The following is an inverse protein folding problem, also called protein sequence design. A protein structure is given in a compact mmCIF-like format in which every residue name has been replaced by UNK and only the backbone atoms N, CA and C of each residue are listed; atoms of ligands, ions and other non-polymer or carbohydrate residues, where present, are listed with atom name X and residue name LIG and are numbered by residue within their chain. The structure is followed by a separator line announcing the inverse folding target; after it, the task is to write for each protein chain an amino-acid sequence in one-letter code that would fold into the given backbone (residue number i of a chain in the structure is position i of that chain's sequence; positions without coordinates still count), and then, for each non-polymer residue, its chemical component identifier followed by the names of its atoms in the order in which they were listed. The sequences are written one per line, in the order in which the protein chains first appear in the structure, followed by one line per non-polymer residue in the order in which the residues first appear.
data_IF_267964296764
#
_entry.id   IF_267964296764
#
_cell.length_a   1.000
_cell.length_b   1.000
_cell.length_c   1.000
_cell.angle_alpha   90.00
_cell.angle_beta   90.00
_cell.angle_gamma   90.00
#
_symmetry.space_group_name_H-M   'P 1'
#
loop_
_entity.id
_entity.type
_entity.pdbx_description
1 polymer ?
#
# COMPACT_ATOMS: atom_id res chain seq x y z
N UNK A 1 12.31 33.19 -16.23
CA UNK A 1 13.34 32.88 -15.30
C UNK A 1 12.92 31.32 -14.51
N UNK A 2 13.93 30.50 -14.85
CA UNK A 2 13.60 29.06 -14.13
C UNK A 2 15.20 29.81 -13.27
N UNK A 3 14.28 29.29 -11.95
CA UNK A 3 15.29 29.74 -10.78
C UNK A 3 16.15 27.81 -10.27
N UNK A 4 17.02 28.46 -10.77
CA UNK A 4 18.46 27.08 -10.44
C UNK A 4 18.68 26.90 -9.27
N UNK A 5 17.63 26.63 -8.50
CA UNK A 5 17.57 26.25 -6.98
C UNK A 5 18.66 25.09 -7.14
N UNK A 6 18.81 24.72 -7.95
CA UNK A 6 20.12 23.22 -7.89
C UNK A 6 21.41 24.15 -7.36
N UNK A 7 21.77 25.76 -7.56
CA UNK A 7 23.29 26.37 -6.94
C UNK A 7 23.65 25.98 -5.73
N UNK A 8 22.72 25.94 -5.06
CA UNK A 8 22.89 25.94 -3.45
C UNK A 8 22.23 24.79 -2.96
N UNK A 9 22.27 23.59 -3.69
CA UNK A 9 22.25 22.34 -2.77
C UNK A 9 23.57 21.79 -1.97
N UNK A 10 23.33 21.16 -1.18
CA UNK A 10 24.23 20.70 -0.19
C UNK A 10 23.77 19.34 -0.07
N UNK A 11 24.77 18.09 -0.30
CA UNK A 11 24.37 16.25 -0.19
C UNK A 11 24.10 16.67 1.24
N UNK A 12 23.16 15.92 1.90
CA UNK A 12 22.84 15.13 3.22
C UNK A 12 23.53 14.07 3.48
N UNK A 13 24.11 14.04 4.45
CA UNK A 13 24.56 13.33 5.13
C UNK A 13 24.54 11.95 5.39
N UNK A 14 24.77 10.71 5.72
CA UNK A 14 24.45 9.83 5.80
C UNK A 14 23.52 9.61 6.99
N UNK A 15 23.95 10.65 8.43
CA UNK A 15 23.30 10.00 9.41
C UNK A 15 22.25 11.15 9.12
N UNK A 16 21.78 12.41 8.65
CA UNK A 16 20.64 13.14 7.98
C UNK A 16 19.84 12.12 7.35
N UNK A 17 20.34 11.50 6.01
CA UNK A 17 19.33 10.79 5.43
C UNK A 17 18.49 9.81 6.18
N UNK A 18 19.09 8.71 7.59
CA UNK A 18 19.01 7.82 7.70
C UNK A 18 17.69 8.49 8.59
N UNK A 19 18.03 9.80 9.70
CA UNK A 19 17.01 10.33 10.35
C UNK A 19 16.01 10.87 9.47
N UNK A 20 15.90 11.17 8.59
CA UNK A 20 15.09 11.54 7.69
C UNK A 20 14.06 10.56 7.54
N UNK A 21 14.97 8.99 7.06
CA UNK A 21 13.89 7.73 6.92
C UNK A 21 13.14 7.60 7.93
N UNK A 22 13.87 7.79 9.20
CA UNK A 22 13.17 7.15 10.58
C UNK A 22 11.88 8.05 10.71
N UNK A 23 12.25 9.13 10.48
CA UNK A 23 11.27 9.97 10.77
C UNK A 23 9.84 9.68 9.91
N UNK A 24 9.88 9.56 8.32
CA UNK A 24 9.08 9.29 7.68
C UNK A 24 8.17 7.44 8.10
N UNK A 25 9.72 6.79 8.59
CA UNK A 25 9.36 5.59 8.89
C UNK A 25 8.06 5.60 10.28
N UNK A 26 8.61 6.55 11.14
CA UNK A 26 7.40 7.11 11.68
C UNK A 26 6.23 7.70 11.84
N UNK A 27 6.13 8.27 10.88
CA UNK A 27 4.68 8.53 10.54
C UNK A 27 3.95 8.09 9.71
N UNK A 28 4.76 7.03 8.87
CA UNK A 28 3.90 5.67 8.41
C UNK A 28 2.93 4.81 9.74
N UNK A 29 3.84 4.71 10.41
CA UNK A 29 3.18 3.85 11.51
C UNK A 29 2.50 4.79 12.18
N UNK A 30 2.31 5.74 12.42
CA UNK A 30 1.16 6.61 13.03
C UNK A 30 0.35 6.53 12.41
N UNK A 31 0.11 6.80 10.87
CA UNK A 31 -1.12 6.43 9.89
C UNK A 31 -1.84 5.57 9.99
N UNK A 32 -1.04 4.57 10.23
CA UNK A 32 -1.64 3.46 10.49
C UNK A 32 -2.02 2.78 11.11
N UNK A 33 -1.90 3.47 12.56
CA UNK A 33 -2.60 3.64 14.22
C UNK A 33 -3.72 4.37 14.04
N UNK A 34 -3.62 5.42 13.18
CA UNK A 34 -5.33 6.26 12.90
C UNK A 34 -6.29 5.41 12.07
N UNK A 35 -5.49 4.63 11.34
CA UNK A 35 -6.55 3.82 10.13
C UNK A 35 -6.84 2.46 10.48
N UNK A 36 -6.16 2.21 11.66
CA UNK A 36 -6.69 1.11 12.83
C UNK A 36 -7.43 1.03 13.49
N UNK A 37 -7.23 2.33 14.04
CA UNK A 37 -8.54 2.52 14.95
C UNK A 37 -9.81 3.24 14.42
N UNK A 38 -9.95 3.30 13.39
CA UNK A 38 -11.35 3.46 12.16
C UNK A 38 -11.34 4.89 11.47
N UNK A 39 -10.38 5.67 11.43
CA UNK A 39 -10.14 6.36 10.32
C UNK A 39 -9.36 6.05 8.90
N UNK A 40 -10.74 5.58 8.25
CA UNK A 40 -10.47 5.09 6.96
C UNK A 40 -10.13 6.09 5.94
N UNK A 41 -9.92 7.17 6.35
CA UNK A 41 -9.49 8.61 5.06
C UNK A 41 -7.76 8.45 5.80
N UNK A 42 -7.90 7.91 6.95
CA UNK A 42 -6.00 8.11 6.60
C UNK A 42 -5.46 7.18 5.35
N UNK A 43 -5.83 6.33 4.75
CA UNK A 43 -5.67 5.59 3.46
C UNK A 43 -4.98 6.64 2.81
N UNK A 44 -5.27 7.82 2.86
CA UNK A 44 -4.77 8.45 1.43
C UNK A 44 -3.36 9.48 1.98
N UNK A 45 -3.28 9.46 3.28
CA UNK A 45 -2.10 9.85 3.65
C UNK A 45 -0.70 8.60 4.17
N UNK A 46 -1.42 7.48 3.95
CA UNK A 46 -0.58 5.78 4.21
C UNK A 46 0.15 5.79 2.63
N UNK A 47 -0.72 6.37 1.51
CA UNK A 47 -0.35 6.08 0.58
C UNK A 47 0.59 7.09 0.00
N UNK A 48 0.38 8.53 0.94
CA UNK A 48 1.56 9.57 0.49
C UNK A 48 3.01 9.07 0.75
N UNK A 49 2.82 8.47 2.22
CA UNK A 49 3.83 8.03 2.91
C UNK A 49 4.61 7.22 2.09
N UNK A 50 4.31 6.26 1.57
CA UNK A 50 4.69 5.17 1.01
C UNK A 50 4.84 5.66 -0.34
N UNK A 51 4.36 6.91 -1.27
CA UNK A 51 4.91 7.22 -2.34
C UNK A 51 5.97 7.76 -2.24
N UNK A 52 6.15 8.50 -1.20
CA UNK A 52 7.74 9.36 -0.44
C UNK A 52 8.65 8.52 -0.11
N UNK A 53 8.04 7.09 -0.01
CA UNK A 53 9.47 6.13 0.18
C UNK A 53 9.57 4.98 -0.82
N UNK A 54 9.00 4.52 -1.60
CA UNK A 54 8.96 4.08 -2.35
C UNK A 54 8.85 4.26 -3.90
N UNK A 55 8.15 5.44 -4.42
CA UNK A 55 8.16 5.79 -5.93
C UNK A 55 8.96 6.62 -6.25
N UNK A 56 9.63 6.51 -7.72
CA UNK A 56 10.61 7.35 -8.05
C UNK A 56 9.85 8.14 -9.52
N UNK A 57 10.27 8.97 -9.64
CA UNK A 57 9.73 9.96 -11.03
C UNK A 57 11.23 10.47 -11.52
N UNK A 58 10.85 10.78 -12.79
CA UNK A 58 12.08 11.36 -13.68
C UNK A 58 12.76 12.81 -12.93
N UNK A 59 11.80 12.93 -11.55
CA UNK A 59 12.61 14.37 -11.06
C UNK A 59 12.78 13.97 -9.77
N UNK A 60 12.42 13.20 -9.53
CA UNK A 60 12.72 12.46 -7.55
C UNK A 60 13.41 11.25 -7.81
N UNK A 61 14.21 11.08 -6.89
CA UNK A 61 14.35 9.93 -6.15
C UNK A 61 13.45 9.95 -4.74
N UNK A 62 12.84 8.00 -4.83
CA UNK A 62 12.60 7.58 -3.39
C UNK A 62 13.15 7.83 -2.38
N UNK A 63 13.05 7.83 -1.24
CA UNK A 63 13.98 7.31 0.16
C UNK A 63 14.54 6.18 -0.21
N UNK A 64 13.78 5.19 -0.61
CA UNK A 64 14.43 3.50 -0.62
C UNK A 64 15.95 3.82 -1.73
N UNK A 65 15.76 4.82 -2.90
CA UNK A 65 16.83 4.53 -3.98
C UNK A 65 18.05 5.51 -3.37
N UNK A 66 17.45 6.71 -2.99
CA UNK A 66 18.89 7.12 -1.80
C UNK A 66 18.92 6.61 -1.16
N UNK A 67 18.59 6.02 0.08
CA UNK A 67 19.66 5.08 0.74
C UNK A 67 20.20 4.13 0.23
N UNK A 68 19.55 3.38 -0.39
CA UNK A 68 20.08 1.83 -0.90
C UNK A 68 21.72 2.28 -1.83
N UNK A 69 21.26 3.56 -2.27
CA UNK A 69 22.71 4.40 -2.71
C UNK A 69 24.04 5.13 -2.00
N UNK A 70 22.97 5.62 -1.06
CA UNK A 70 23.98 6.24 0.01
C UNK A 70 24.96 5.13 0.42
N UNK A 71 24.28 4.57 1.27
CA UNK A 71 24.76 3.33 1.55
C UNK A 71 25.19 1.94 1.05
N UNK A 72 25.73 2.09 -0.18
CA UNK A 72 26.12 0.92 -0.98
C UNK A 72 25.55 -0.35 -1.41
N UNK A 73 24.01 -0.46 -0.79
CA UNK A 73 23.77 -1.72 -0.68
C UNK A 73 22.51 -2.35 -2.00
N UNK A 74 22.66 -3.24 -2.33
CA UNK A 74 21.20 -3.70 -3.35
C UNK A 74 20.16 -3.46 -2.36
N UNK A 75 19.17 -3.44 -3.14
CA UNK A 75 17.84 -3.07 -2.70
C UNK A 75 16.90 -4.59 -2.03
N UNK A 76 16.68 -4.67 -0.65
CA UNK A 76 16.15 -5.86 -0.63
C UNK A 76 14.77 -6.74 -0.66
N UNK A 77 14.71 -7.87 -1.52
CA UNK A 77 13.32 -8.63 -1.41
C UNK A 77 12.49 -7.83 -0.59
N UNK A 78 11.07 -7.31 -0.93
CA UNK A 78 10.03 -7.24 0.11
C UNK A 78 9.23 -8.53 0.41
N UNK A 79 8.87 -8.37 1.42
CA UNK A 79 7.89 -8.92 2.38
C UNK A 79 6.21 -8.71 1.73
N UNK A 80 5.48 -10.16 1.15
CA UNK A 80 4.37 -10.14 0.40
C UNK A 80 3.27 -10.66 1.41
N UNK A 81 2.50 -10.25 1.79
CA UNK A 81 1.21 -10.82 2.09
C UNK A 81 0.28 -11.08 1.80
N UNK A 82 0.51 -11.01 0.39
CA UNK A 82 -0.71 -11.21 -0.91
C UNK A 82 -0.77 -13.22 -0.39
N UNK A 83 -2.44 -13.38 -0.63
CA UNK A 83 -3.15 -14.66 -0.19
C UNK A 83 -2.71 -15.42 -1.73
N UNK A 84 -2.01 -14.87 -2.74
CA UNK A 84 -1.77 -16.00 -3.95
C UNK A 84 -0.07 -15.74 -4.02
N UNK A 85 0.64 -16.72 -4.94
CA UNK A 85 1.97 -16.42 -4.66
C UNK A 85 2.02 -15.95 -6.39
N UNK A 86 1.01 -15.07 -7.08
CA UNK A 86 1.81 -14.82 -8.60
C UNK A 86 0.40 -14.03 -8.74
N UNK A 87 0.09 -13.89 -9.92
CA UNK A 87 -1.00 -13.14 -10.63
C UNK A 87 -2.25 -13.48 -9.85
N UNK A 88 -3.70 -12.85 -9.28
CA UNK A 88 -4.73 -12.77 -8.57
C UNK A 88 -5.40 -13.85 -10.32
N UNK A 89 -6.11 -15.19 -9.95
CA UNK A 89 -6.63 -15.96 -10.74
C UNK A 89 -7.98 -16.07 -11.78
N UNK A 90 -8.37 -15.92 -13.00
CA UNK A 90 -9.30 -15.24 -13.26
C UNK A 90 -8.63 -13.74 -13.79
N UNK A 91 -8.15 -13.21 -13.89
CA UNK A 91 -8.03 -11.81 -14.78
C UNK A 91 -8.29 -11.65 -15.89
N UNK A 92 -8.76 -10.77 -16.41
CA UNK A 92 -9.78 -10.63 -16.99
C UNK A 92 -10.98 -11.76 -17.51
N UNK A 93 -11.31 -12.29 -16.38
CA UNK A 93 -12.56 -13.12 -16.61
C UNK A 93 -13.84 -12.71 -15.76
N UNK A 94 -13.25 -12.22 -14.40
CA UNK A 94 -13.79 -11.43 -13.14
C UNK A 94 -14.24 -10.11 -13.54
N UNK A 95 -15.51 -9.93 -12.98
CA UNK A 95 -16.37 -8.66 -13.24
C UNK A 95 -16.63 -8.02 -11.92
N UNK A 96 -15.41 -7.73 -10.80
CA UNK A 96 -16.27 -7.18 -9.59
C UNK A 96 -14.49 -7.09 -8.83
N UNK A 97 -15.22 -5.71 -7.66
CA UNK A 97 -13.57 -5.08 -7.20
C UNK A 97 -13.08 -6.48 -6.40
N UNK A 98 -11.52 -6.78 -6.51
CA UNK A 98 -11.20 -7.72 -5.16
C UNK A 98 -9.68 -7.69 -5.40
N UNK A 99 -9.05 -8.13 -4.12
CA UNK A 99 -7.11 -7.77 -3.88
C UNK A 99 -6.94 -8.95 -3.36
N UNK A 100 -5.72 -9.67 -3.47
CA UNK A 100 -5.25 -10.41 -2.55
C UNK A 100 -4.27 -10.11 -1.15
N UNK A 101 -4.73 -8.89 -1.51
CA UNK A 101 -4.10 -7.83 -0.29
C UNK A 101 -5.20 -7.37 1.00
N UNK A 102 -6.26 -7.72 1.28
CA UNK A 102 -7.31 -7.47 1.87
C UNK A 102 -8.32 -8.84 2.38
N UNK A 103 -8.97 -8.98 3.21
CA UNK A 103 -9.84 -10.32 3.74
C UNK A 103 -11.14 -9.36 3.99
N UNK A 104 -12.22 -10.07 3.78
CA UNK A 104 -13.46 -9.56 4.25
C UNK A 104 -14.14 -10.52 5.63
N UNK A 105 -14.50 -9.80 6.35
CA UNK A 105 -15.22 -10.37 7.54
C UNK A 105 -16.87 -9.86 7.52
N UNK A 106 -17.45 -10.74 7.19
CA UNK A 106 -18.97 -11.33 7.50
C UNK A 106 -19.24 -11.59 9.23
N UNK A 107 -20.38 -10.86 9.01
CA UNK A 107 -21.15 -11.29 10.30
C UNK A 107 -22.76 -11.56 10.24
N UNK A 108 -22.82 -13.19 10.42
CA UNK A 108 -23.60 -13.75 9.78
C UNK A 108 -24.95 -13.54 11.04
N UNK A 109 -25.56 -12.55 11.07
CA UNK A 109 -26.68 -12.54 12.36
C UNK A 109 -28.21 -11.70 11.67
N UNK A 110 -29.00 -12.07 11.40
CA UNK A 110 -30.63 -11.49 10.74
C UNK A 110 -30.46 -9.78 11.58
N UNK A 111 -29.79 -9.56 12.03
CA UNK A 111 -29.98 -8.35 12.77
C UNK A 111 -28.87 -7.18 12.78
N UNK A 112 -27.64 -7.91 11.67
CA UNK A 112 -26.71 -6.86 11.51
C UNK A 112 -27.38 -6.70 10.14
N UNK A 113 -26.63 -5.44 9.93
CA UNK A 113 -26.57 -5.44 8.18
C UNK A 113 -26.12 -6.14 7.28
N UNK A 114 -26.17 -6.81 6.25
CA UNK A 114 -25.81 -7.69 5.03
C UNK A 114 -24.38 -7.07 4.93
N UNK A 115 -23.59 -6.35 5.19
CA UNK A 115 -22.56 -6.01 4.99
C UNK A 115 -20.89 -6.74 5.29
N UNK A 116 -20.29 -6.96 3.97
CA UNK A 116 -18.60 -7.80 3.92
C UNK A 116 -17.55 -6.56 4.45
N UNK A 117 -17.59 -6.50 5.72
CA UNK A 117 -16.61 -5.33 5.64
C UNK A 117 -14.71 -5.75 5.35
N UNK A 118 -14.43 -4.93 4.90
CA UNK A 118 -13.22 -4.96 4.12
C UNK A 118 -12.06 -4.68 5.19
N UNK A 119 -11.23 -5.86 5.43
CA UNK A 119 -9.88 -5.64 6.39
C UNK A 119 -8.61 -5.80 5.38
N UNK A 120 -7.54 -4.67 5.61
CA UNK A 120 -6.23 -4.97 5.42
C UNK A 120 -5.48 -6.10 6.09
N UNK A 121 -4.84 -6.74 5.76
CA UNK A 121 -3.62 -8.15 6.04
C UNK A 121 -2.56 -7.97 6.98
N UNK A 122 -2.31 -8.38 8.21
CA UNK A 122 -1.59 -8.27 9.21
C UNK A 122 -0.73 -9.53 9.25
N UNK A 123 0.37 -9.30 9.87
CA UNK A 123 1.64 -10.42 9.96
C UNK A 123 1.00 -10.92 11.07
N UNK A 124 1.17 -12.00 11.11
CA UNK A 124 0.63 -13.34 12.23
C UNK A 124 2.23 -13.76 12.51
N UNK A 125 2.31 -13.81 13.91
CA UNK A 125 3.42 -14.62 14.53
C UNK A 125 3.62 -16.03 13.83
N UNK A 126 4.85 -16.61 13.70
CA UNK A 126 5.36 -17.68 13.48
C UNK A 126 5.00 -18.09 11.54
N UNK A 127 4.20 -17.19 10.80
CA UNK A 127 3.90 -17.46 10.06
C UNK A 127 4.85 -17.22 8.89
N UNK A 128 5.37 -18.35 7.52
CA UNK A 128 5.87 -17.61 7.08
C UNK A 128 5.25 -16.72 5.68
N UNK A 129 5.98 -15.79 5.20
CA UNK A 129 5.66 -14.77 4.15
C UNK A 129 6.37 -15.03 3.03
N UNK A 130 5.85 -14.33 1.68
CA UNK A 130 6.60 -14.80 0.30
C UNK A 130 7.63 -13.57 0.34
N UNK A 131 8.89 -13.71 0.27
CA UNK A 131 9.73 -12.52 -0.40
C UNK A 131 9.99 -11.99 -2.35
N UNK A 132 9.74 -10.89 -2.56
CA UNK A 132 10.08 -11.10 -3.80
C UNK A 132 10.87 -9.42 -4.29
N UNK A 133 11.38 -9.50 -5.41
CA UNK A 133 12.33 -8.23 -5.66
C UNK A 133 11.79 -7.53 -5.92
N UNK A 134 11.80 -6.10 -5.53
CA UNK A 134 11.11 -4.96 -5.20
C UNK A 134 10.28 -4.26 -6.70
N UNK A 135 10.79 -4.91 -7.73
CA UNK A 135 10.36 -4.59 -8.89
C UNK A 135 8.93 -5.66 -9.47
N UNK A 136 9.60 -6.65 -8.92
CA UNK A 136 8.11 -7.32 -9.47
C UNK A 136 7.11 -7.54 -8.13
N UNK A 137 7.41 -6.88 -6.75
CA UNK A 137 6.41 -6.56 -5.53
C UNK A 137 5.85 -5.16 -6.02
N UNK A 138 6.31 -3.98 -6.22
CA UNK A 138 6.35 -2.66 -6.64
C UNK A 138 5.02 -2.47 -7.81
N UNK A 139 5.49 -3.54 -9.32
CA UNK A 139 4.73 -2.70 -10.55
C UNK A 139 5.01 -3.93 -11.00
N UNK A 140 5.21 -5.28 -10.75
CA UNK A 140 5.51 -6.16 -11.41
C UNK A 140 4.43 -7.20 -11.16
N UNK A 141 3.26 -7.14 -10.19
CA UNK A 141 2.22 -7.91 -10.43
C UNK A 141 1.20 -7.40 -9.62
N UNK A 142 -0.35 -7.33 -10.64
CA UNK A 142 -1.67 -6.62 -10.16
C UNK A 142 -2.39 -6.87 -9.02
N UNK A 143 -2.35 -6.39 -8.25
CA UNK A 143 -2.96 -6.77 -7.00
C UNK A 143 -4.47 -6.07 -6.47
N UNK A 144 -5.04 -5.48 -7.36
CA UNK A 144 -6.51 -4.92 -7.35
C UNK A 144 -6.69 -4.91 -8.67
N UNK A 145 -8.20 -6.31 -8.94
CA UNK A 145 -8.74 -6.27 -10.09
C UNK A 145 -10.21 -5.49 -9.83
N UNK A 146 -10.65 -4.29 -10.84
CA UNK A 146 -11.55 -3.73 -10.26
C UNK A 146 -12.64 -4.19 -11.53
N UNK A 147 -12.19 -4.45 -12.29
CA UNK A 147 -13.45 -5.19 -13.54
C UNK A 147 -12.22 -6.49 -14.71
N UNK A 148 -13.27 -6.38 -15.69
CA UNK A 148 -12.23 -7.40 -16.79
C UNK A 148 -11.29 -6.32 -17.47
N UNK A 149 -11.37 -5.30 -17.31
CA UNK A 149 -9.86 -4.61 -17.91
C UNK A 149 -9.35 -3.76 -17.12
N UNK A 150 -9.81 -3.33 -15.83
CA UNK A 150 -9.05 -2.13 -14.90
C UNK A 150 -8.56 -3.12 -14.30
N UNK A 151 -7.29 -3.32 -13.66
CA UNK A 151 -6.22 -3.60 -13.46
C UNK A 151 -5.08 -2.56 -12.96
N UNK A 152 -4.83 -2.47 -11.29
CA UNK A 152 -3.65 -1.81 -10.26
C UNK A 152 -2.69 -2.81 -10.03
N UNK A 153 -1.44 -2.79 -10.17
CA UNK A 153 -0.17 -3.02 -9.27
C UNK A 153 -0.13 -2.02 -7.91
N UNK A 154 0.69 -2.28 -6.91
CA UNK A 154 1.15 -1.81 -5.78
C UNK A 154 1.24 -0.26 -6.39
N UNK A 155 1.82 -0.23 -6.86
CA UNK A 155 2.79 1.33 -7.40
C UNK A 155 1.42 1.70 -7.67
N UNK A 156 0.44 1.49 -8.91
CA UNK A 156 -0.65 1.91 -9.18
C UNK A 156 -1.74 2.09 -7.80
N UNK A 157 -2.22 1.43 -6.68
CA UNK A 157 -2.57 1.72 -6.06
C UNK A 157 -2.29 3.32 -5.16
N UNK A 158 -1.21 2.88 -4.83
CA UNK A 158 -0.22 4.38 -4.30
C UNK A 158 -0.05 5.17 -4.75
N UNK A 159 -0.04 5.66 -6.21
CA UNK A 159 -0.15 6.61 -6.92
C UNK A 159 -1.66 7.07 -7.01
N UNK A 160 -2.83 6.25 -7.42
CA UNK A 160 -4.15 6.39 -7.62
C UNK A 160 -4.35 7.53 -6.10
N UNK A 161 -4.23 6.94 -5.05
CA UNK A 161 -4.97 7.25 -3.52
C UNK A 161 -4.00 8.49 -3.49
N UNK A 162 -2.94 8.68 -3.35
CA UNK A 162 -2.22 9.88 -2.96
C UNK A 162 -1.89 10.56 -3.88
N UNK A 163 -2.92 10.65 -4.84
CA UNK A 163 -2.65 11.83 -6.37
C UNK A 163 -4.37 12.64 -5.82
N UNK A 164 -5.32 11.92 -5.85
CA UNK A 164 -6.70 12.02 -5.83
C UNK A 164 -7.74 12.29 -4.42
N UNK A 165 -6.99 11.88 -2.97
CA UNK A 165 -7.79 11.67 -1.91
C UNK A 165 -7.16 12.24 -1.06
N UNK A 166 -6.85 14.05 -1.29
CA UNK A 166 -6.59 14.42 -0.41
C UNK A 166 -5.27 14.18 0.11
N UNK A 167 -4.57 13.42 -0.23
CA UNK A 167 -2.88 13.12 0.78
C UNK A 167 -1.80 14.21 -0.09
N UNK A 168 -2.01 15.04 -1.02
CA UNK A 168 -0.73 15.58 -1.38
C UNK A 168 -1.35 16.61 -2.18
N UNK A 169 -2.45 16.67 -2.51
CA UNK A 169 -3.16 17.51 -3.67
C UNK A 169 -4.39 17.21 -4.37
N UNK A 170 -5.58 18.08 -4.45
CA UNK A 170 -7.06 17.58 -5.23
C UNK A 170 -7.00 18.24 -6.49
N UNK A 171 -7.14 17.65 -7.25
CA UNK A 171 -6.93 18.17 -9.10
C UNK A 171 -8.52 17.85 -9.13
N UNK A 172 -9.14 18.86 -10.09
CA UNK A 172 -10.54 18.52 -10.30
C UNK A 172 -10.65 17.37 -11.42
N UNK A 173 -10.19 17.14 -11.77
CA UNK A 173 -9.98 15.75 -12.34
C UNK A 173 -9.52 14.45 -12.04
N UNK A 174 -10.44 13.34 -12.05
CA UNK A 174 -10.38 12.05 -11.60
C UNK A 174 -9.91 10.69 -12.27
N UNK A 175 -9.13 9.96 -11.59
CA UNK A 175 -8.67 9.11 -12.81
C UNK A 175 -9.94 8.26 -12.63
N UNK A 176 -9.79 7.11 -14.16
CA UNK A 176 -11.27 6.59 -14.52
C UNK A 176 -11.12 5.51 -13.79
N UNK A 177 -10.15 4.46 -13.26
CA UNK A 177 -10.42 3.77 -12.02
C UNK A 177 -10.87 4.19 -10.59
N UNK A 178 -10.09 5.10 -10.22
CA UNK A 178 -10.81 5.91 -9.02
C UNK A 178 -12.34 6.25 -9.23
N UNK A 179 -12.51 6.79 -9.95
CA UNK A 179 -14.18 7.41 -10.67
C UNK A 179 -14.99 6.01 -10.43
N UNK A 180 -14.36 5.10 -10.88
CA UNK A 180 -15.23 3.35 -11.10
C UNK A 180 -15.37 3.54 -9.13
N UNK A 181 -13.96 2.97 -8.47
CA UNK A 181 -14.66 3.06 -7.06
C UNK A 181 -15.33 3.69 -6.42
N UNK A 182 -14.93 5.58 -6.61
CA UNK A 182 -15.14 6.23 -5.70
C UNK A 182 -16.61 6.46 -5.92
N UNK A 183 -17.27 5.88 -6.76
CA UNK A 183 -18.76 6.36 -7.44
C UNK A 183 -19.71 5.15 -7.24
N UNK A 184 -18.70 4.22 -6.94
CA UNK A 184 -19.74 2.73 -6.73
C UNK A 184 -20.00 2.33 -7.79
N UNK A 185 -19.47 2.55 -9.63
CA UNK A 185 -19.59 1.98 -11.15
C UNK A 185 -18.98 0.62 -10.86
N UNK A 186 -18.09 0.07 -10.23
CA UNK A 186 -17.66 -1.15 -9.73
C UNK A 186 -18.43 -1.81 -9.19
N UNK A 187 -18.70 -3.29 -10.09
CA UNK A 187 -19.36 -4.27 -9.08
C UNK A 187 -18.54 -4.72 -7.71
N UNK A 188 -19.18 -4.36 -6.37
CA UNK A 188 -18.88 -5.20 -5.24
C UNK A 188 -18.78 -6.79 -5.25
N UNK A 189 -17.77 -7.25 -4.81
CA UNK A 189 -18.12 -9.07 -3.98
C UNK A 189 -19.19 -8.66 -3.54
N UNK A 190 -20.17 -10.07 -3.72
CA UNK A 190 -21.58 -10.57 -3.00
C UNK A 190 -21.38 -11.78 -2.69
N UNK A 191 -21.62 -12.51 -1.49
CA UNK A 191 -21.97 -13.42 -0.86
C UNK A 191 -23.20 -13.66 -0.51
N UNK A 192 -23.77 -15.03 -1.11
CA UNK A 192 -25.22 -15.61 -0.60
C UNK A 192 -25.02 -16.27 0.65
N UNK A 193 -25.56 -16.38 1.46
CA UNK A 193 -25.44 -17.06 2.87
C UNK A 193 -27.24 -17.07 3.53
N UNK A 194 -27.06 -18.35 3.35
CA UNK A 194 -28.75 -18.88 4.22
C UNK A 194 -28.90 -18.60 5.92
N UNK A 195 -29.83 -18.05 6.26
CA UNK A 195 -30.45 -17.65 7.20
C UNK A 195 -30.73 -19.21 8.29
N UNK A 196 -31.28 -19.02 9.56
CA UNK A 196 -31.45 -20.21 10.12
C UNK A 196 -33.33 -20.20 9.80
N UNK A 197 -33.78 -18.76 9.26
CA UNK A 197 -35.34 -18.77 9.26
C UNK A 197 -35.47 -19.20 7.52
N UNK A 198 -34.64 -19.58 6.94
CA UNK A 198 -35.08 -20.08 5.66
C UNK A 198 -34.28 -19.28 4.54
N UNK A 199 -34.88 -18.09 4.39
CA UNK A 199 -34.23 -16.62 3.95
C UNK A 199 -32.70 -17.29 3.73
N UNK A 200 -32.26 -16.78 2.21
CA UNK A 200 -30.89 -16.02 1.82
C UNK A 200 -30.84 -14.71 1.62
N UNK A 201 -29.63 -14.66 2.53
CA UNK A 201 -29.22 -13.03 2.49
C UNK A 201 -28.08 -12.63 1.90
N UNK A 202 -27.92 -11.73 0.70
CA UNK A 202 -26.54 -11.30 -0.07
C UNK A 202 -25.87 -10.02 1.23
N UNK A 203 -24.46 -10.49 1.28
CA UNK A 203 -23.79 -9.54 1.72
C UNK A 203 -22.69 -9.04 0.54
N UNK A 204 -23.06 -7.80 0.64
CA UNK A 204 -22.09 -6.85 -0.13
C UNK A 204 -20.69 -6.05 0.41
N UNK A 205 -19.53 -6.01 -0.58
CA UNK A 205 -18.73 -5.55 -0.28
C UNK A 205 -18.75 -4.18 -0.53
N UNK A 206 -18.11 -3.34 1.10
CA UNK A 206 -17.28 -1.81 0.47
C UNK A 206 -16.85 -1.56 -0.34
N UNK A 207 -16.91 -0.94 -1.74
CA UNK A 207 -15.90 -1.10 -2.10
C UNK A 207 -14.92 0.59 -2.08
N UNK A 208 -15.57 1.24 -1.79
CA UNK A 208 -14.69 2.55 -1.50
C UNK A 208 -13.75 2.34 -0.05
N UNK A 209 -13.83 1.10 0.42
CA UNK A 209 -13.04 0.92 1.62
C UNK A 209 -11.57 0.10 0.83
N UNK A 210 -11.58 -0.63 -0.44
CA UNK A 210 -10.57 -1.58 -0.77
C UNK A 210 -9.49 -0.58 -0.92
N UNK A 211 -9.34 0.14 -1.53
CA UNK A 211 -8.38 1.41 -1.81
C UNK A 211 -7.34 1.50 -0.57
N UNK A 212 -8.16 1.68 0.71
CA UNK A 212 -7.54 2.47 1.69
C UNK A 212 -7.05 1.06 2.50
N UNK A 213 -7.82 -0.18 2.40
CA UNK A 213 -7.34 -1.31 3.14
C UNK A 213 -6.28 -1.92 2.23
N UNK A 214 -6.01 -1.93 1.01
CA UNK A 214 -4.99 -2.11 0.17
C UNK A 214 -3.74 -1.56 0.56
N UNK A 215 -3.90 -0.34 0.30
CA UNK A 215 -2.37 0.87 0.88
C UNK A 215 -2.03 0.66 2.68
N UNK A 216 -3.01 -0.09 3.44
CA UNK A 216 -2.90 -0.37 5.06
C UNK A 216 -2.14 -1.88 4.61
N UNK A 217 -2.14 -2.54 3.75
CA UNK A 217 -1.62 -4.47 3.87
C UNK A 217 0.04 -3.41 3.21
N UNK A 218 0.34 -2.37 2.35
CA UNK A 218 1.68 -2.46 1.42
C UNK A 218 2.09 -1.83 2.49
N UNK A 219 1.68 -0.90 3.79
CA UNK A 219 2.50 0.08 4.80
C UNK A 219 3.01 -1.54 5.81
N UNK A 220 1.97 -2.37 5.98
CA UNK A 220 2.89 -3.28 6.84
C UNK A 220 4.23 -4.52 6.53
N UNK A 221 3.53 -4.46 4.93
CA UNK A 221 4.92 -5.05 4.40
C UNK A 221 6.09 -4.34 3.83
N UNK A 222 5.68 -2.92 3.91
CA UNK A 222 6.88 -1.80 3.33
C UNK A 222 7.58 -1.36 5.20
N UNK A 223 7.13 -1.51 5.95
CA UNK A 223 7.29 -1.00 7.52
C UNK A 223 8.44 -2.39 8.09
N UNK A 224 8.01 -3.28 7.36
CA UNK A 224 8.71 -4.97 8.01
C UNK A 224 9.50 -4.80 7.45
N UNK A 225 9.82 -4.50 5.84
CA UNK A 225 11.22 -4.26 4.87
C UNK A 225 12.03 -3.51 5.77
N UNK A 226 11.56 -2.48 6.00
CA UNK A 226 12.46 -1.43 5.98
C UNK A 226 13.38 -1.72 7.48
N UNK A 227 11.91 -2.19 8.32
CA UNK A 227 12.62 -2.79 10.04
C UNK A 227 13.66 -3.58 10.16
N UNK A 228 13.42 -4.73 9.02
CA UNK A 228 14.35 -6.04 9.26
C UNK A 228 15.75 -6.08 8.79
N UNK A 229 15.33 -5.54 7.44
CA UNK A 229 16.19 -5.68 6.14
C UNK A 229 16.99 -4.29 5.54
N UNK A 230 16.24 -2.67 5.87
CA UNK A 230 17.14 -1.72 4.82
C UNK A 230 17.94 -0.87 6.31
N UNK A 231 16.85 -1.15 7.43
CA UNK A 231 17.54 -0.43 8.76
C UNK A 231 18.81 -0.55 9.05
N UNK A 232 18.68 -1.82 9.66
CA UNK A 232 20.08 -2.58 9.80
C UNK A 232 21.15 -2.68 9.33
N UNK A 233 21.20 -2.66 8.28
CA UNK A 233 21.95 -2.08 6.74
C UNK A 233 23.20 -0.63 6.75
N UNK A 234 21.87 0.07 7.13
CA UNK A 234 22.43 1.45 7.17
C UNK A 234 22.71 1.42 8.86
N UNK A 235 22.82 1.18 9.35
CA UNK A 235 23.41 1.33 10.92
C UNK A 235 24.33 0.74 11.00
N UNK A 236 24.60 -0.51 10.48
CA UNK A 236 26.02 -1.37 10.28
C UNK A 236 26.67 -0.77 9.92
N UNK A 237 26.64 0.35 8.50
CA UNK A 237 27.40 0.98 8.09
C UNK A 237 27.76 2.50 8.47
N UNK A 238 27.11 2.44 9.49
CA UNK A 238 27.62 4.03 10.22
C UNK A 238 28.54 3.50 11.51
N UNK A 239 28.24 2.23 11.95
CA UNK A 239 28.67 1.88 13.28
C UNK A 239 30.46 1.35 12.29
N UNK A 240 30.35 1.27 11.41
CA UNK A 240 32.21 1.12 10.76
C UNK A 240 32.62 2.44 10.18
N UNK A 241 32.27 3.35 9.73
CA UNK A 241 32.71 4.90 9.66
C UNK A 241 32.91 5.44 10.81
N UNK A 242 32.66 5.34 11.80
CA UNK A 242 32.77 5.64 13.01
C UNK A 242 33.75 4.99 13.98
N UNK A 243 34.12 4.14 13.29
CA UNK A 243 36.01 3.54 13.54
C UNK A 243 36.83 3.74 13.20
N UNK A 244 36.87 4.08 11.91
CA UNK A 244 38.18 4.56 11.20
C UNK A 244 38.20 6.24 11.21
#
# INVERSE_FOLDING_TARGET
MHNDKKAYQVDRTPTELLSDLLVQLKFLRQECLHYDAGDWSYGAQIATKLRLLLHQTKYSDSLLAQITKRFAFSCPDFLSLSTVRGELPNKGRTDFVRSPLIQYQMIHQPEVPPVLTVQPLSLEPGKRYAKRAFKTWWNGIDILLIDRQHFLNRKGVVCLLANQEGGAHVQPGMDEKAAMLRRGAANSLQIAAPLPDGLTRIYTAEIDQVLAAVVRTIAAETLYTFEHAILPRCQIALSADEKD
#
